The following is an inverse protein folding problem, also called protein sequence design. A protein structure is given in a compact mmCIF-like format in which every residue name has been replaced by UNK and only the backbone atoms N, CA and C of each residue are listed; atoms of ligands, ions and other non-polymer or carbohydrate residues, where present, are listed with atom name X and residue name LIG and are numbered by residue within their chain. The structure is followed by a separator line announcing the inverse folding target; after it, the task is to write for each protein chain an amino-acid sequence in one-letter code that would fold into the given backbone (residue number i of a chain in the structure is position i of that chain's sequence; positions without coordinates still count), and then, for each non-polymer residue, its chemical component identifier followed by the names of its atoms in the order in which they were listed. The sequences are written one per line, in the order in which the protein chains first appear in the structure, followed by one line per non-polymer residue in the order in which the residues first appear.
data_IF_979848836308
#
_entry.id   IF_979848836308
#
_cell.length_a   1.000
_cell.length_b   1.000
_cell.length_c   1.000
_cell.angle_alpha   90.00
_cell.angle_beta   90.00
_cell.angle_gamma   90.00
#
_symmetry.space_group_name_H-M   'P 1'
#
loop_
_entity.id
_entity.type
_entity.pdbx_description
1 polymer ?
#
# COMPACT_ATOMS: atom_id res chain seq x y z
N UNK A 1 33.84 1.27 -41.49
CA UNK A 1 33.15 0.74 -41.43
C UNK A 1 31.73 1.31 -40.81
N UNK A 2 31.91 2.32 -39.99
CA UNK A 2 31.07 3.11 -39.44
C UNK A 2 29.96 4.28 -40.76
N UNK A 3 30.76 4.55 -41.88
CA UNK A 3 30.30 5.21 -42.63
C UNK A 3 29.22 4.36 -43.46
N UNK A 4 29.50 3.12 -43.72
CA UNK A 4 29.19 2.19 -44.82
C UNK A 4 27.76 1.81 -43.75
N UNK A 5 28.13 1.74 -42.54
CA UNK A 5 26.58 1.00 -41.72
C UNK A 5 25.57 2.58 -41.84
N UNK A 6 26.07 3.75 -41.90
CA UNK A 6 25.46 4.97 -41.53
C UNK A 6 24.53 5.14 -43.19
N UNK A 7 25.47 5.11 -44.45
CA UNK A 7 24.91 5.16 -45.36
C UNK A 7 24.28 4.13 -46.48
N UNK A 8 23.95 2.85 -46.23
CA UNK A 8 23.60 1.57 -46.33
C UNK A 8 23.84 1.43 -48.00
N UNK A 9 24.58 2.09 -47.84
CA UNK A 9 25.68 1.70 -49.72
C UNK A 9 26.86 1.44 -49.74
N UNK A 10 27.35 0.45 -50.67
CA UNK A 10 28.65 0.24 -50.41
C UNK A 10 29.48 0.36 -52.12
N UNK A 11 30.20 1.17 -52.18
CA UNK A 11 30.91 1.80 -54.08
C UNK A 11 31.60 -0.09 -53.74
N UNK A 12 32.02 -0.02 -55.33
CA UNK A 12 33.05 -1.36 -55.90
C UNK A 12 34.67 -1.51 -54.71
N UNK A 13 35.13 0.02 -54.75
CA UNK A 13 36.25 0.54 -53.91
C UNK A 13 35.93 0.40 -52.51
N UNK A 14 34.60 0.24 -52.11
CA UNK A 14 34.85 0.25 -50.62
C UNK A 14 34.25 -1.09 -50.20
N UNK A 15 34.19 -1.76 -51.20
CA UNK A 15 33.68 -4.12 -51.10
C UNK A 15 34.63 -4.16 -51.04
N UNK A 16 36.00 -4.01 -51.49
CA UNK A 16 37.27 -4.27 -51.01
C UNK A 16 38.24 -4.27 -49.88
N UNK A 17 38.12 -2.90 -49.53
CA UNK A 17 38.62 -2.43 -48.03
C UNK A 17 37.08 -3.03 -46.86
N UNK A 18 35.88 -3.42 -47.57
CA UNK A 18 35.18 -4.19 -46.46
C UNK A 18 35.54 -5.49 -46.28
N UNK A 19 36.02 -6.02 -47.47
CA UNK A 19 36.25 -7.65 -46.96
C UNK A 19 37.29 -8.01 -46.64
N UNK A 20 38.54 -7.21 -47.17
CA UNK A 20 39.90 -7.22 -46.38
C UNK A 20 39.21 -6.66 -44.57
N UNK A 21 38.35 -5.41 -44.24
CA UNK A 21 38.39 -5.78 -42.83
C UNK A 21 37.77 -6.63 -42.25
N UNK A 22 36.72 -7.46 -43.18
CA UNK A 22 35.79 -8.43 -42.48
C UNK A 22 36.75 -9.64 -42.24
N UNK A 23 38.08 -9.85 -43.42
CA UNK A 23 38.60 -11.29 -42.92
C UNK A 23 40.03 -10.50 -41.93
N UNK A 24 39.74 -9.46 -41.57
CA UNK A 24 41.14 -9.00 -40.64
C UNK A 24 40.44 -9.29 -39.21
N UNK A 25 39.21 -8.51 -39.45
CA UNK A 25 38.54 -8.48 -37.83
C UNK A 25 37.18 -9.22 -37.75
N UNK A 26 36.73 -10.18 -38.58
CA UNK A 26 35.59 -11.18 -38.61
C UNK A 26 35.46 -11.94 -37.54
N UNK A 27 36.65 -12.60 -37.07
CA UNK A 27 36.45 -13.33 -36.29
C UNK A 27 36.10 -12.86 -34.58
N UNK A 28 37.25 -11.79 -34.54
CA UNK A 28 37.00 -10.85 -33.50
C UNK A 28 36.06 -10.14 -33.38
N UNK A 29 35.31 -9.79 -34.34
CA UNK A 29 34.07 -9.62 -34.27
C UNK A 29 32.79 -10.15 -34.12
N UNK A 30 32.52 -11.37 -34.57
CA UNK A 30 31.77 -12.96 -34.48
C UNK A 30 31.81 -12.88 -33.21
N UNK A 31 32.94 -13.54 -32.31
CA UNK A 31 33.24 -13.42 -30.76
C UNK A 31 32.93 -12.23 -30.17
N UNK A 32 33.73 -11.29 -29.99
CA UNK A 32 32.62 -10.12 -29.45
C UNK A 32 30.90 -9.72 -29.67
N UNK A 33 30.31 -10.32 -30.75
CA UNK A 33 29.24 -10.35 -30.97
C UNK A 33 28.04 -10.85 -30.21
N UNK A 34 28.75 -12.93 -30.25
CA UNK A 34 28.30 -13.71 -29.34
C UNK A 34 28.53 -13.44 -27.76
N UNK A 35 29.41 -12.62 -26.92
CA UNK A 35 29.98 -12.41 -26.00
C UNK A 35 29.20 -11.11 -25.30
N UNK A 36 28.11 -10.69 -26.23
CA UNK A 36 27.28 -9.08 -25.98
C UNK A 36 26.96 -9.19 -23.99
N UNK A 37 26.67 -10.33 -23.65
CA UNK A 37 26.07 -10.13 -22.04
C UNK A 37 27.71 -9.72 -21.59
N UNK A 38 28.63 -10.58 -21.58
CA UNK A 38 30.20 -10.42 -20.97
C UNK A 38 30.69 -9.09 -21.35
N UNK A 39 30.58 -8.59 -22.61
CA UNK A 39 30.90 -7.31 -22.42
C UNK A 39 29.88 -6.29 -21.76
N UNK A 40 28.73 -6.43 -21.86
CA UNK A 40 27.95 -5.57 -20.80
C UNK A 40 27.85 -5.63 -19.50
N UNK A 41 28.68 -6.80 -18.88
CA UNK A 41 28.71 -7.05 -17.52
C UNK A 41 30.12 -6.37 -16.81
N UNK A 42 31.17 -6.39 -18.14
CA UNK A 42 32.61 -5.97 -18.04
C UNK A 42 32.31 -3.96 -18.11
N UNK A 43 31.53 -3.77 -18.95
CA UNK A 43 31.47 -2.04 -19.12
C UNK A 43 30.47 -1.13 -18.31
N UNK A 44 29.53 -2.46 -17.71
CA UNK A 44 28.93 -1.99 -16.33
C UNK A 44 28.76 -1.73 -15.07
N UNK A 45 29.87 -2.29 -15.06
CA UNK A 45 30.21 -3.59 -13.55
C UNK A 45 29.91 -2.49 -12.52
N UNK A 46 30.34 -1.47 -12.57
CA UNK A 46 30.10 -0.55 -11.62
C UNK A 46 28.77 -0.17 -11.23
N UNK A 47 28.14 -0.35 -12.24
CA UNK A 47 26.21 -0.13 -12.40
C UNK A 47 25.52 -1.69 -11.77
N UNK A 48 26.11 -2.60 -11.90
CA UNK A 48 25.70 -3.75 -12.14
C UNK A 48 26.29 -4.18 -10.23
N UNK A 49 26.72 -3.89 -9.94
CA UNK A 49 27.24 -3.80 -8.59
C UNK A 49 25.98 -4.81 -7.32
N UNK A 50 26.31 -5.99 -6.70
CA UNK A 50 24.90 -6.76 -6.12
C UNK A 50 24.00 -7.19 -6.74
N UNK A 51 24.20 -7.23 -7.97
CA UNK A 51 22.62 -8.05 -8.98
C UNK A 51 23.47 -9.46 -9.57
N UNK A 52 22.72 -10.55 -9.38
CA UNK A 52 22.67 -12.08 -9.68
C UNK A 52 22.83 -12.07 -10.95
N UNK A 53 23.58 -13.12 -11.43
CA UNK A 53 23.81 -13.23 -13.17
C UNK A 53 22.47 -13.24 -13.76
N UNK A 54 20.99 -13.57 -13.17
CA UNK A 54 20.49 -13.94 -13.57
C UNK A 54 19.72 -12.50 -14.10
N UNK A 55 20.01 -12.02 -12.94
CA UNK A 55 19.45 -10.22 -13.24
C UNK A 55 20.36 -9.96 -14.08
N UNK A 56 21.35 -9.77 -14.62
CA UNK A 56 22.23 -9.12 -15.75
C UNK A 56 21.50 -9.88 -16.56
N UNK A 57 21.37 -10.30 -16.83
CA UNK A 57 20.77 -11.22 -18.36
C UNK A 57 19.40 -10.78 -18.34
N UNK A 58 18.63 -10.52 -17.52
CA UNK A 58 17.35 -10.28 -17.02
C UNK A 58 17.31 -8.48 -17.80
N UNK A 59 18.37 -7.85 -17.34
CA UNK A 59 18.09 -6.51 -17.76
C UNK A 59 19.02 -6.36 -19.18
N UNK A 60 19.81 -7.12 -19.84
CA UNK A 60 20.49 -7.31 -20.74
C UNK A 60 19.17 -7.38 -21.99
N UNK A 61 18.55 -8.24 -21.41
CA UNK A 61 17.30 -8.91 -22.55
C UNK A 61 16.34 -7.01 -22.74
N UNK A 62 16.46 -6.66 -22.02
CA UNK A 62 15.45 -5.34 -22.14
C UNK A 62 16.31 -3.98 -22.76
N UNK A 63 17.14 -4.27 -22.96
CA UNK A 63 17.75 -3.45 -23.83
C UNK A 63 17.33 -3.09 -25.81
N UNK A 64 17.47 -2.07 -25.87
CA UNK A 64 17.05 -2.00 -27.06
C UNK A 64 18.03 -1.97 -28.29
N UNK A 65 17.16 -3.05 -29.33
CA UNK A 65 18.02 -3.16 -30.71
C UNK A 65 19.06 -1.66 -31.32
N UNK A 66 20.49 -2.19 -31.20
CA UNK A 66 21.07 -1.43 -31.67
C UNK A 66 21.75 -0.41 -30.81
N UNK A 67 21.88 -1.10 -29.67
CA UNK A 67 22.35 -0.04 -28.15
C UNK A 67 23.41 -0.14 -28.22
N UNK A 68 24.46 -1.26 -28.60
CA UNK A 68 25.71 -1.41 -29.03
C UNK A 68 26.12 -0.89 -30.28
N UNK A 69 25.38 -0.39 -31.11
CA UNK A 69 25.79 0.59 -32.14
C UNK A 69 25.72 2.03 -32.18
N UNK A 70 25.60 2.38 -31.06
CA UNK A 70 25.54 3.99 -30.69
C UNK A 70 27.10 4.18 -29.45
N UNK A 71 26.70 5.63 -29.58
CA UNK A 71 27.94 6.15 -29.04
C UNK A 71 28.58 5.77 -27.25
N UNK A 72 29.57 6.08 -26.80
CA UNK A 72 30.06 5.32 -25.60
C UNK A 72 28.72 5.83 -24.12
N UNK A 73 28.80 7.22 -24.51
CA UNK A 73 27.55 8.20 -23.42
C UNK A 73 26.36 7.31 -23.65
N UNK A 74 25.96 7.35 -25.26
CA UNK A 74 24.01 7.00 -25.09
C UNK A 74 24.31 5.69 -24.73
N UNK A 75 24.78 4.72 -24.81
CA UNK A 75 25.11 3.46 -24.58
C UNK A 75 24.90 3.52 -23.24
N UNK A 76 25.99 4.18 -22.31
CA UNK A 76 26.32 4.07 -20.99
C UNK A 76 24.86 4.57 -20.24
N UNK A 77 24.46 6.11 -21.02
CA UNK A 77 22.62 6.43 -20.09
C UNK A 77 21.74 5.50 -20.68
N UNK A 78 21.71 4.77 -21.59
CA UNK A 78 20.36 3.73 -21.14
C UNK A 78 20.36 2.79 -20.51
N UNK A 79 22.14 2.09 -20.52
CA UNK A 79 22.17 0.90 -19.25
C UNK A 79 21.89 1.27 -18.30
N UNK A 80 22.40 2.43 -17.60
CA UNK A 80 21.98 3.14 -16.27
C UNK A 80 20.64 3.12 -16.20
N UNK A 81 20.04 3.69 -17.23
CA UNK A 81 18.74 3.71 -16.83
C UNK A 81 17.71 2.27 -16.82
N UNK A 82 17.48 1.33 -17.47
CA UNK A 82 17.83 0.22 -17.47
C UNK A 82 17.89 -0.66 -16.34
N UNK A 83 19.25 -0.44 -16.17
CA UNK A 83 19.43 -1.05 -15.07
C UNK A 83 18.83 -0.32 -13.25
N UNK A 84 18.73 0.82 -13.43
CA UNK A 84 17.50 1.57 -12.27
C UNK A 84 16.32 1.20 -12.43
N UNK A 85 15.84 0.77 -13.38
CA UNK A 85 14.14 0.19 -13.74
C UNK A 85 14.28 -0.76 -13.16
N UNK A 86 15.38 -1.80 -13.49
CA UNK A 86 15.26 -3.20 -13.00
C UNK A 86 15.00 -3.02 -11.20
N UNK A 87 16.21 -2.71 -10.86
CA UNK A 87 16.95 -2.71 -9.27
C UNK A 87 15.19 -1.86 -8.98
N UNK A 88 14.76 -1.12 -9.48
CA UNK A 88 13.60 -1.11 -8.46
C UNK A 88 12.33 -1.84 -8.83
N UNK A 89 12.25 -2.64 -10.01
CA UNK A 89 11.24 -3.62 -10.04
C UNK A 89 11.87 -4.72 -9.21
N UNK A 90 13.13 -5.09 -8.84
CA UNK A 90 13.17 -5.84 -7.70
C UNK A 90 12.64 -5.42 -6.28
N UNK A 91 12.88 -4.51 -6.05
CA UNK A 91 12.35 -3.77 -5.01
C UNK A 91 11.10 -3.93 -4.29
N UNK A 92 10.20 -3.04 -5.50
CA UNK A 92 8.96 -3.91 -5.59
C UNK A 92 8.07 -4.97 -5.53
N UNK A 93 8.98 -5.99 -6.28
CA UNK A 93 8.78 -7.76 -5.72
C UNK A 93 9.35 -7.87 -4.18
N UNK A 94 10.22 -7.35 -4.01
CA UNK A 94 10.29 -7.37 -2.46
C UNK A 94 9.53 -7.01 -1.63
N UNK A 95 9.24 -5.88 -1.45
CA UNK A 95 7.57 -5.44 -0.88
C UNK A 95 6.78 -5.99 -0.91
N UNK A 96 5.93 -6.77 -2.03
CA UNK A 96 5.07 -7.71 -2.39
C UNK A 96 5.47 -8.57 -1.61
N UNK A 97 6.27 -9.68 -1.72
CA UNK A 97 6.79 -10.60 -1.26
C UNK A 97 6.95 -11.14 0.16
N UNK A 98 7.57 -9.35 0.83
CA UNK A 98 7.20 -9.51 2.51
C UNK A 98 5.79 -9.15 2.85
N UNK A 99 4.90 -8.74 2.04
CA UNK A 99 3.44 -8.53 2.62
C UNK A 99 2.84 -9.50 2.46
N UNK A 100 2.85 -10.22 1.19
CA UNK A 100 2.21 -12.02 1.34
C UNK A 100 2.64 -12.88 1.87
N UNK A 101 4.02 -12.61 2.71
CA UNK A 101 4.62 -13.68 3.13
C UNK A 101 3.94 -13.34 4.92
N UNK A 102 3.94 -11.87 5.24
CA UNK A 102 2.99 -11.94 6.69
C UNK A 102 1.82 -11.52 6.76
N UNK A 103 0.90 -11.66 5.65
CA UNK A 103 -0.74 -11.32 6.18
C UNK A 103 -1.37 -12.77 5.04
N UNK A 104 -0.69 -13.19 4.29
CA UNK A 104 -1.36 -14.08 3.49
C UNK A 104 -2.41 -13.51 2.59
N UNK A 105 -2.25 -12.35 2.04
CA UNK A 105 -2.99 -11.26 1.25
C UNK A 105 -2.18 -10.67 -0.17
N UNK A 106 -2.91 -10.20 -1.16
CA UNK A 106 -2.29 -9.54 -2.11
C UNK A 106 -2.50 -7.97 -1.54
N UNK A 107 -2.77 -7.49 -1.14
CA UNK A 107 -2.62 -5.95 -0.58
C UNK A 107 -3.35 -5.74 0.47
N UNK A 108 -2.71 -4.41 1.24
CA UNK A 108 -3.88 -3.84 2.35
C UNK A 108 -5.31 -3.88 1.81
N UNK A 109 -5.75 -3.76 0.93
CA UNK A 109 -7.16 -3.50 0.61
C UNK A 109 -7.86 -4.67 0.34
N UNK A 110 -7.08 -5.88 0.03
CA UNK A 110 -7.61 -7.59 -0.35
C UNK A 110 -7.22 -7.69 1.44
N UNK A 111 -6.86 -7.35 2.10
CA UNK A 111 -7.22 -7.51 3.82
C UNK A 111 -7.93 -7.07 4.22
N UNK A 112 -8.33 -5.94 4.13
CA UNK A 112 -9.53 -5.26 4.82
C UNK A 112 -10.78 -5.99 4.29
N UNK A 113 -10.62 -6.40 3.16
CA UNK A 113 -12.05 -7.29 2.12
C UNK A 113 -11.97 -8.33 3.57
N UNK A 114 -11.00 -9.05 2.81
CA UNK A 114 -11.24 -10.20 3.71
C UNK A 114 -11.65 -10.54 5.19
N UNK A 115 -10.86 -9.45 6.16
CA UNK A 115 -11.32 -9.23 7.33
C UNK A 115 -12.64 -8.81 7.98
N UNK A 116 -12.62 -7.39 6.62
CA UNK A 116 -14.13 -6.76 6.92
C UNK A 116 -13.63 -5.74 7.83
N UNK A 117 -12.65 -5.23 7.72
CA UNK A 117 -11.75 -4.24 9.10
C UNK A 117 -10.96 -3.46 8.40
N UNK A 118 -11.02 -2.06 8.49
CA UNK A 118 -9.96 -1.12 8.01
C UNK A 118 -8.37 -1.65 8.66
N UNK A 119 -8.08 -2.17 7.93
CA UNK A 119 -6.40 -1.89 8.62
C UNK A 119 -5.91 -1.30 9.44
N UNK A 120 -5.84 0.27 8.86
CA UNK A 120 -5.63 1.19 9.46
C UNK A 120 -5.73 1.61 10.71
N UNK A 121 -6.84 0.92 11.05
CA UNK A 121 -7.70 0.58 12.62
C UNK A 121 -6.60 0.72 13.45
N UNK A 122 -5.92 -0.41 13.14
CA UNK A 122 -5.25 -1.14 13.79
C UNK A 122 -3.40 -0.92 14.22
N UNK A 123 -3.55 0.42 13.86
CA UNK A 123 -2.14 1.16 13.41
C UNK A 123 -2.85 2.00 15.10
N UNK A 124 -1.71 2.54 15.49
CA UNK A 124 -2.05 3.28 17.04
C UNK A 124 -0.21 4.69 17.08
N UNK A 125 0.40 4.58 17.66
CA UNK A 125 1.65 5.98 16.97
C UNK A 125 1.98 5.53 16.30
N UNK A 126 2.25 4.64 15.23
CA UNK A 126 2.65 4.51 14.07
C UNK A 126 2.32 4.85 12.81
N UNK A 127 0.82 5.03 12.88
CA UNK A 127 -0.52 5.35 11.97
C UNK A 127 0.31 5.82 10.50
N UNK A 128 0.96 6.68 10.35
CA UNK A 128 1.54 7.73 9.65
C UNK A 128 2.28 7.08 8.83
N UNK A 129 3.17 6.23 9.37
CA UNK A 129 4.16 5.14 8.92
C UNK A 129 3.79 3.92 7.81
N UNK A 130 2.63 3.51 8.79
CA UNK A 130 1.80 2.51 8.22
C UNK A 130 0.96 2.55 7.07
N UNK A 131 0.38 4.08 7.10
CA UNK A 131 -0.67 4.61 5.53
C UNK A 131 0.75 4.68 4.84
N UNK A 132 1.49 5.21 4.66
CA UNK A 132 2.46 5.41 3.97
C UNK A 132 3.15 4.15 3.43
N UNK A 133 3.13 3.45 4.56
CA UNK A 133 4.04 2.16 3.37
C UNK A 133 3.53 1.27 2.88
N UNK A 134 1.44 0.99 3.58
CA UNK A 134 0.32 -0.12 2.70
C UNK A 134 0.35 1.04 1.29
N UNK A 135 0.45 2.55 1.63
CA UNK A 135 -0.01 3.60 0.36
C UNK A 135 1.21 2.93 -0.59
N UNK A 136 2.21 3.06 -0.44
CA UNK A 136 3.71 3.03 -1.14
C UNK A 136 3.22 1.22 -1.72
N UNK A 137 2.85 0.44 -1.43
CA UNK A 137 2.91 -0.93 -1.62
C UNK A 137 1.84 -0.79 -2.75
N UNK A 138 0.60 -0.15 -2.79
CA UNK A 138 -0.77 -0.31 -3.66
C UNK A 138 -0.36 0.67 -5.00
N UNK A 139 0.45 1.79 -4.98
CA UNK A 139 1.25 3.15 -5.94
C UNK A 139 1.77 1.91 -6.78
N UNK A 140 1.48 2.52 -7.92
CA UNK A 140 2.09 2.24 -9.18
C UNK A 140 3.86 2.86 -9.47
N UNK A 141 3.79 3.94 -9.31
CA UNK A 141 4.72 4.77 -9.15
C UNK A 141 5.37 5.13 -7.89
N UNK A 142 5.74 4.29 -7.34
CA UNK A 142 6.55 5.03 -5.66
C UNK A 142 8.32 5.19 -6.21
N UNK A 143 8.40 5.76 -5.60
CA UNK A 143 10.54 6.00 -5.54
C UNK A 143 11.01 5.19 -5.03
N UNK A 144 12.65 4.82 -5.08
CA UNK A 144 13.22 3.90 -4.38
C UNK A 144 12.90 3.85 -2.93
N UNK A 145 13.24 5.31 -2.89
CA UNK A 145 12.96 6.14 -1.23
C UNK A 145 11.72 5.13 -0.55
N UNK A 146 10.88 5.47 -1.28
CA UNK A 146 9.42 5.13 -0.25
C UNK A 146 9.22 4.04 -0.43
N UNK A 147 9.69 2.81 -1.93
CA UNK A 147 10.30 1.69 -1.26
C UNK A 147 10.42 0.63 -0.49
N UNK A 148 12.16 1.46 -0.50
CA UNK A 148 13.07 1.24 1.03
C UNK A 148 12.45 1.35 2.47
N UNK A 149 11.48 2.38 2.77
CA UNK A 149 11.29 2.44 3.52
C UNK A 149 9.96 2.19 4.03
N UNK A 150 9.11 1.54 3.02
CA UNK A 150 8.35 0.24 3.36
C UNK A 150 8.47 -0.47 3.37
N UNK A 151 9.91 -1.35 2.85
CA UNK A 151 10.10 -2.74 3.47
C UNK A 151 10.45 -2.68 4.96
N UNK A 152 11.33 -1.28 5.30
CA UNK A 152 11.62 -1.22 6.67
C UNK A 152 10.90 -1.08 7.49
N UNK A 153 9.68 -0.16 7.53
CA UNK A 153 8.80 -0.49 8.17
C UNK A 153 7.90 -2.37 8.43
N UNK A 154 7.75 -2.26 7.40
CA UNK A 154 7.36 -3.99 6.82
C UNK A 154 8.11 -4.66 7.75
N UNK A 155 9.12 -4.50 7.80
CA UNK A 155 10.26 -5.94 8.93
C UNK A 155 10.56 -5.73 10.24
N UNK A 156 10.14 -4.56 10.87
CA UNK A 156 10.07 -4.13 12.02
C UNK A 156 8.46 -3.40 12.53
N UNK A 157 7.76 -3.74 11.62
CA UNK A 157 6.09 -3.21 12.69
C UNK A 157 5.38 -4.42 12.92
N UNK A 158 5.33 -3.93 14.02
CA UNK A 158 4.42 -5.11 15.39
C UNK A 158 2.59 -4.83 14.86
N UNK A 159 2.29 -4.13 13.89
CA UNK A 159 1.08 -3.87 13.37
C UNK A 159 0.53 -5.75 12.53
N UNK A 160 1.81 -6.42 11.73
CA UNK A 160 1.31 -7.26 11.48
C UNK A 160 0.82 -8.89 12.44
N UNK A 161 1.45 -8.81 13.47
CA UNK A 161 1.20 -9.67 14.83
C UNK A 161 -0.61 -8.81 15.08
N UNK A 162 -0.67 -7.64 15.29
CA UNK A 162 -2.06 -7.53 15.68
C UNK A 162 -3.26 -7.71 14.40
N UNK A 163 -2.85 -7.84 13.33
CA UNK A 163 -3.33 -8.12 11.87
C UNK A 163 -3.57 -9.67 12.10
N UNK A 164 -3.10 -10.71 12.98
CA UNK A 164 -3.17 -12.19 12.48
C UNK A 164 -4.43 -12.47 13.77
N UNK A 165 -4.30 -11.34 15.10
CA UNK A 165 -4.97 -11.57 16.64
C UNK A 165 -6.38 -11.29 15.82
N UNK A 166 -7.71 -12.32 16.01
CA UNK A 166 -9.43 -12.30 15.22
C UNK A 166 -9.45 -11.20 16.98
N UNK A 167 -9.41 -11.31 18.39
CA UNK A 167 -9.62 -10.54 19.48
C UNK A 167 -9.32 -9.06 18.84
N UNK A 168 -7.56 -9.06 18.88
CA UNK A 168 -7.19 -7.56 18.87
C UNK A 168 -8.27 -7.24 17.52
N UNK A 169 -8.12 -7.79 16.15
CA UNK A 169 -8.64 -6.61 15.33
C UNK A 169 -10.43 -6.58 15.76
N UNK A 170 -11.23 -7.29 16.70
CA UNK A 170 -12.35 -6.97 16.88
C UNK A 170 -12.12 -5.60 17.69
N UNK A 171 -11.56 -5.94 19.00
CA UNK A 171 -11.10 -4.77 19.78
C UNK A 171 -10.64 -3.05 18.72
N UNK A 172 -9.53 -3.56 17.70
CA UNK A 172 -9.51 -2.13 17.77
C UNK A 172 -10.58 -2.28 16.76
N UNK A 173 -11.77 -2.51 16.13
CA UNK A 173 -13.18 -2.02 16.10
C UNK A 173 -13.80 -1.24 16.22
N UNK A 174 -13.97 -1.91 17.73
CA UNK A 174 -15.07 -1.24 18.54
C UNK A 174 -14.62 -0.15 19.04
N UNK A 175 -12.95 -0.03 19.51
CA UNK A 175 -12.50 1.10 19.88
C UNK A 175 -12.61 2.39 18.79
N UNK A 176 -11.95 2.11 17.65
CA UNK A 176 -11.56 3.14 16.87
C UNK A 176 -12.71 3.18 15.52
N UNK A 177 -13.89 2.53 15.66
CA UNK A 177 -14.67 2.56 14.95
C UNK A 177 -16.26 3.01 15.35
N UNK A 178 -16.52 1.92 16.36
CA UNK A 178 -17.96 2.24 17.04
C UNK A 178 -17.38 3.57 17.82
N UNK A 179 -16.52 3.51 18.75
CA UNK A 179 -16.22 4.55 19.96
C UNK A 179 -17.57 4.77 20.74
N UNK A 180 -17.68 5.99 20.38
CA UNK A 180 -18.81 6.52 21.82
C UNK A 180 -20.03 5.70 21.47
N UNK A 181 -20.61 4.74 20.46
CA UNK A 181 -21.47 4.21 20.48
C UNK A 181 -21.44 2.70 21.16
N UNK A 182 -21.43 2.75 22.26
CA UNK A 182 -21.85 1.50 23.14
C UNK A 182 -22.87 0.88 23.01
N UNK A 183 -24.47 0.86 22.81
CA UNK A 183 -25.26 0.62 22.33
C UNK A 183 -25.05 -0.51 21.37
N UNK A 184 -23.92 -0.11 20.40
CA UNK A 184 -23.46 -1.76 19.47
C UNK A 184 -22.97 -2.46 20.16
N UNK A 185 -23.63 -3.51 20.63
CA UNK A 185 -22.47 -4.48 21.14
C UNK A 185 -22.25 -5.72 19.81
N UNK A 186 -23.02 -5.80 18.75
CA UNK A 186 -22.94 -6.54 17.33
C UNK A 186 -21.60 -6.55 16.20
N UNK A 187 -20.33 -6.43 16.99
CA UNK A 187 -19.40 -6.27 15.90
C UNK A 187 -19.98 -6.61 14.51
N UNK A 188 -20.39 -7.34 14.01
CA UNK A 188 -19.95 -8.26 12.34
C UNK A 188 -21.45 -7.61 12.16
N UNK A 189 -22.52 -7.67 12.80
CA UNK A 189 -23.71 -6.54 12.37
C UNK A 189 -23.51 -5.17 11.53
N UNK A 190 -22.20 -4.67 12.71
CA UNK A 190 -22.32 -3.38 12.60
C UNK A 190 -21.01 -3.44 11.11
N UNK A 191 -20.22 -4.52 10.85
CA UNK A 191 -19.72 -4.51 9.60
C UNK A 191 -20.93 -4.38 8.17
N UNK A 192 -21.47 -5.77 8.67
CA UNK A 192 -22.46 -5.60 7.21
C UNK A 192 -23.38 -4.23 7.12
N UNK A 193 -24.04 -3.67 8.37
CA UNK A 193 -24.33 -2.35 8.29
C UNK A 193 -23.84 -1.07 7.16
N UNK A 194 -22.23 -1.35 7.57
CA UNK A 194 -21.18 -0.50 7.31
C UNK A 194 -21.28 -0.54 5.40
N UNK A 195 -21.30 -2.17 5.62
CA UNK A 195 -20.50 -2.74 4.37
C UNK A 195 -21.70 -1.83 2.90
N UNK A 196 -22.98 -2.42 3.32
CA UNK A 196 -24.57 -1.51 2.69
C UNK A 196 -24.81 -0.64 2.80
N UNK A 197 -24.05 0.59 3.35
CA UNK A 197 -24.05 2.06 2.94
C UNK A 197 -23.17 3.18 2.90
N UNK A 198 -22.02 2.23 2.46
CA UNK A 198 -20.71 2.72 2.15
C UNK A 198 -20.52 2.64 1.22
N UNK A 199 -20.27 3.69 0.11
CA UNK A 199 -19.87 3.26 -1.39
C UNK A 199 -18.60 3.40 -1.37
N UNK A 200 -17.65 3.46 -0.31
CA UNK A 200 -16.08 3.20 -0.21
C UNK A 200 -15.46 1.67 -0.13
N UNK A 201 -14.51 1.56 -0.17
CA UNK A 201 -13.35 0.35 0.26
C UNK A 201 -13.55 0.39 1.94
N UNK A 202 -13.47 -0.68 2.14
CA UNK A 202 -13.59 -1.17 3.55
C UNK A 202 -11.85 -0.63 4.03
N UNK A 203 -11.05 -0.78 3.44
CA UNK A 203 -9.74 0.07 3.22
C UNK A 203 -9.85 1.87 3.71
N UNK A 204 -10.77 2.09 3.33
CA UNK A 204 -11.10 3.81 3.50
C UNK A 204 -12.17 3.82 5.01
N UNK A 205 -12.52 3.26 5.20
CA UNK A 205 -13.13 3.60 6.30
C UNK A 205 -12.55 3.91 7.49
N UNK A 206 -11.24 3.70 7.84
CA UNK A 206 -10.49 4.67 8.65
C UNK A 206 -9.39 5.65 8.35
N UNK A 207 -9.21 6.87 8.42
CA UNK A 207 -10.07 7.13 9.18
C UNK A 207 -11.41 7.65 9.15
N UNK A 208 -12.01 7.42 10.12
CA UNK A 208 -13.53 8.11 9.87
C UNK A 208 -13.84 9.22 9.34
N UNK A 209 -14.68 9.08 8.21
CA UNK A 209 -15.75 10.29 7.71
C UNK A 209 -16.88 10.36 8.12
N UNK A 210 -17.14 11.85 8.17
CA UNK A 210 -18.35 11.85 8.47
C UNK A 210 -19.67 11.12 7.93
N UNK A 211 -19.57 10.90 6.85
CA UNK A 211 -20.85 9.91 6.49
C UNK A 211 -20.68 8.35 7.26
N UNK A 212 -19.59 7.87 8.03
CA UNK A 212 -19.00 6.75 8.70
C UNK A 212 -19.62 6.87 9.87
N UNK A 213 -19.39 8.11 10.47
CA UNK A 213 -20.57 8.26 11.95
C UNK A 213 -21.73 9.10 11.68
N UNK A 214 -22.23 9.48 10.30
CA UNK A 214 -23.55 9.48 10.55
C UNK A 214 -24.27 7.99 10.21
N UNK A 215 -23.48 7.06 10.00
CA UNK A 215 -24.01 6.01 9.69
C UNK A 215 -24.37 5.06 11.02
N UNK A 216 -23.27 5.14 11.72
CA UNK A 216 -23.17 4.60 12.87
C UNK A 216 -23.95 5.39 14.45
N UNK A 217 -24.12 6.39 14.07
CA UNK A 217 -25.14 7.48 15.15
C UNK A 217 -26.83 6.77 14.49
N UNK A 218 -26.77 6.85 12.94
CA UNK A 218 -28.29 6.40 13.20
C UNK A 218 -28.87 4.70 13.80
N UNK A 219 -27.92 3.98 13.22
CA UNK A 219 -27.93 2.03 13.56
C UNK A 219 -27.68 2.67 15.37
N UNK A 220 -26.77 3.26 15.73
CA UNK A 220 -27.01 3.65 17.57
C UNK A 220 -28.51 3.87 17.76
N UNK A 221 -29.19 5.18 17.20
CA UNK A 221 -30.54 5.47 17.57
C UNK A 221 -31.15 4.39 17.57
N UNK A 222 -31.32 3.70 16.26
CA UNK A 222 -32.24 2.63 15.92
C UNK A 222 -32.08 1.24 17.40
N UNK A 223 -31.10 0.68 17.76
CA UNK A 223 -31.04 0.12 18.76
C UNK A 223 -31.37 0.71 20.07
N UNK A 224 -30.76 1.97 20.76
CA UNK A 224 -31.63 2.72 21.34
C UNK A 224 -32.96 2.82 21.80
N UNK A 225 -33.73 3.21 20.36
CA UNK A 225 -35.15 3.20 20.50
C UNK A 225 -36.06 1.68 20.24
N UNK A 226 -35.30 0.52 20.21
CA UNK A 226 -35.40 -0.85 20.35
C UNK A 226 -35.57 -1.23 21.80
N UNK A 227 -34.18 -1.37 21.93
CA UNK A 227 -33.93 -1.94 23.15
C UNK A 227 -32.91 -1.04 24.57
N UNK A 228 -32.51 -0.13 24.21
CA UNK A 228 -32.01 1.01 24.89
C UNK A 228 -32.83 1.89 25.66
N UNK A 229 -33.83 2.36 25.52
CA UNK A 229 -34.74 2.92 25.98
C UNK A 229 -35.40 2.07 27.32
N UNK A 230 -35.59 0.87 27.22
CA UNK A 230 -36.28 0.49 27.87
C UNK A 230 -34.98 -0.19 29.32
N UNK A 231 -33.75 -0.41 28.76
CA UNK A 231 -32.99 -0.64 29.51
C UNK A 231 -32.75 0.44 30.39
N UNK A 232 -32.57 1.43 30.06
CA UNK A 232 -32.53 2.56 30.75
C UNK A 232 -33.64 3.03 32.11
N UNK A 233 -34.94 2.33 31.40
CA UNK A 233 -35.84 2.72 32.04
C UNK A 233 -35.86 1.96 32.83
N UNK A 234 -35.53 0.57 33.24
CA UNK A 234 -35.32 -0.32 33.99
C UNK A 234 -34.35 0.15 35.08
N UNK A 235 -33.25 0.74 34.46
CA UNK A 235 -32.13 1.04 35.46
C UNK A 235 -32.97 2.13 36.11
N UNK A 236 -33.43 2.80 35.89
CA UNK A 236 -34.43 3.96 36.68
C UNK A 236 -35.42 3.72 37.44
N UNK A 237 -36.51 2.68 37.24
CA UNK A 237 -37.11 2.03 37.83
C UNK A 237 -36.27 1.23 39.32
N UNK A 238 -34.80 0.68 38.76
CA UNK A 238 -34.26 0.11 40.24
C UNK A 238 -34.09 0.89 40.84
N UNK A 239 -33.96 2.47 40.88
CA UNK A 239 -33.21 3.19 41.37
C UNK A 239 -34.23 3.52 42.66
N UNK A 240 -33.49 4.06 44.30
CA UNK A 240 -34.37 4.34 44.95
C UNK A 240 -34.83 5.93 44.52
N UNK A 241 -36.05 6.05 45.18
CA UNK A 241 -36.27 7.83 45.33
C UNK A 241 -35.46 8.64 45.17
N UNK A 242 -34.66 8.85 46.42
CA UNK A 242 -33.25 9.55 46.58
C UNK A 242 -32.49 9.74 45.51
N UNK A 243 -32.07 8.25 45.25
CA UNK A 243 -30.99 8.52 43.87
C UNK A 243 -31.42 8.72 42.55
N UNK A 244 -32.78 8.74 42.27
CA UNK A 244 -33.47 9.15 41.13
C UNK A 244 -33.14 10.80 41.24
N UNK A 245 -33.86 11.50 42.46
CA UNK A 245 -33.75 12.75 42.52
C UNK A 245 -32.59 13.31 42.80
N UNK A 246 -31.86 12.95 42.65
CA UNK A 246 -30.27 13.45 43.01
C UNK A 246 -29.32 13.09 41.53
N UNK A 247 -29.96 12.06 40.50
CA UNK A 247 -29.02 11.76 39.42
C UNK A 247 -29.77 13.26 38.80
N UNK A 248 -31.21 13.28 38.68
CA UNK A 248 -32.05 14.43 37.56
C UNK A 248 -31.36 15.51 38.40
N UNK A 249 -31.08 16.36 39.54
CA UNK A 249 -30.48 17.43 39.19
C UNK A 249 -28.95 17.22 39.08
N UNK A 250 -28.00 16.55 39.32
CA UNK A 250 -26.69 16.39 38.40
C UNK A 250 -27.39 16.14 37.04
N UNK A 251 -27.82 15.59 36.28
CA UNK A 251 -28.13 15.74 34.61
C UNK A 251 -28.83 17.33 34.50
N UNK A 252 -29.28 18.07 35.35
CA UNK A 252 -30.43 19.62 34.91
C UNK A 252 -28.80 20.24 35.22
N UNK A 253 -28.36 19.60 35.69
CA UNK A 253 -26.94 20.97 36.09
C UNK A 253 -25.78 20.81 34.72
N UNK A 254 -25.88 19.72 34.63
CA UNK A 254 -24.96 19.34 33.37
C UNK A 254 -24.75 19.14 32.22
N UNK A 255 -26.44 19.22 31.67
CA UNK A 255 -26.82 19.00 30.58
C UNK A 255 -27.98 20.53 31.10
N UNK A 256 -27.88 22.02 30.19
CA UNK A 256 -28.54 22.66 30.21
C UNK A 256 -30.10 22.24 29.31
N UNK A 257 -30.06 21.17 27.97
CA UNK A 257 -31.01 21.29 27.38
C UNK A 257 -32.15 20.51 28.07
N UNK A 258 -31.39 19.41 28.93
CA UNK A 258 -32.77 18.81 29.74
C UNK A 258 -33.39 19.85 30.65
N UNK A 259 -32.72 21.02 31.29
CA UNK A 259 -33.56 22.05 32.02
C UNK A 259 -34.06 22.78 31.43
N UNK A 260 -33.82 22.84 30.02
CA UNK A 260 -34.37 24.17 28.92
C UNK A 260 -35.79 23.41 28.77
N UNK A 261 -36.15 21.86 28.63
CA UNK A 261 -37.38 21.00 28.46
C UNK A 261 -37.89 20.96 29.14
N UNK A 262 -37.44 20.95 31.15
CA UNK A 262 -38.66 21.03 31.95
C UNK A 262 -39.11 22.23 32.14
N UNK A 263 -38.44 23.60 31.70
CA UNK A 263 -38.61 24.32 31.87
C UNK A 263 -39.94 25.11 30.87
N UNK A 264 -39.77 24.23 29.72
CA UNK A 264 -40.62 24.70 28.78
C UNK A 264 -42.29 23.93 28.60
N UNK A 265 -42.15 23.01 29.25
CA UNK A 265 -43.23 21.43 29.69
C UNK A 265 -43.77 22.31 31.31
N UNK A 266 -43.59 23.92 31.64
CA UNK A 266 -44.42 24.51 32.77
C UNK A 266 -44.85 25.96 32.31
#
# INVERSE_FOLDING_TARGET
MYIIFKTNTISDIDRVKFLEALQINGEVFINKFNNQVSWFKEKCSFDLDGLSEIDVCNIFATMPLGSFAKTNSEFQNIASQKITEYRKTILVEELKKLWVAKTDTKSPKDWSDKYKTPILCLADEDYDAAKKSFETLMQKMATDNEIKNAIEYFKRASIFDKMRDAEIRNNAFAEKMIGKYFIIKDIDETREVLLQRLDCSIYDWYPKTQQTENILEKYAEKLYQTTGCEQVLAMIEGMSEANVKLYLKKLVRERMEVGMEILKDR
#
